data_IF_209797555269
#
_entry.id   IF_209797555269
#
_cell.length_a   1.000
_cell.length_b   1.000
_cell.length_c   1.000
_cell.angle_alpha   90.00
_cell.angle_beta   90.00
_cell.angle_gamma   90.00
#
_symmetry.space_group_name_H-M   'P 1'
#
loop_
_entity.id
_entity.type
_entity.pdbx_description
1 polymer ?
#
# COMPACT_ATOMS: atom_id res chain seq x y z
N UNK A 1 62.24 -42.68 -16.20
CA UNK A 1 61.12 -43.15 -14.73
C UNK A 1 60.32 -42.16 -14.26
N UNK A 2 60.76 -41.13 -14.49
CA UNK A 2 60.36 -39.39 -13.79
C UNK A 2 59.27 -39.06 -14.75
N UNK A 3 59.80 -39.06 -16.16
CA UNK A 3 58.72 -38.66 -17.12
C UNK A 3 57.30 -39.17 -17.46
N UNK A 4 57.36 -41.01 -16.81
CA UNK A 4 56.21 -41.61 -17.40
C UNK A 4 55.56 -40.63 -15.94
N UNK A 5 55.72 -40.73 -14.76
CA UNK A 5 55.22 -40.34 -13.70
C UNK A 5 54.03 -38.95 -13.72
N UNK A 6 55.32 -38.37 -14.42
CA UNK A 6 54.32 -37.07 -15.10
C UNK A 6 53.41 -36.91 -15.80
N UNK A 7 53.26 -38.06 -16.79
CA UNK A 7 52.39 -37.65 -17.86
C UNK A 7 51.11 -38.81 -16.64
N UNK A 8 51.29 -39.43 -16.32
CA UNK A 8 50.12 -40.67 -15.58
C UNK A 8 49.68 -39.56 -14.76
N UNK A 9 50.22 -38.58 -13.66
CA UNK A 9 49.48 -37.75 -13.12
C UNK A 9 48.66 -36.89 -13.76
N UNK A 10 49.32 -36.51 -14.48
CA UNK A 10 48.37 -35.36 -15.74
C UNK A 10 47.12 -35.60 -16.03
N UNK A 11 47.10 -36.77 -16.63
CA UNK A 11 46.40 -37.62 -17.16
C UNK A 11 44.79 -38.40 -16.21
N UNK A 12 45.48 -38.13 -15.30
CA UNK A 12 44.75 -38.83 -13.39
C UNK A 12 43.87 -37.20 -13.01
N UNK A 13 44.85 -36.31 -13.09
CA UNK A 13 44.32 -34.72 -13.12
C UNK A 13 42.82 -34.24 -14.52
N UNK A 14 43.14 -34.47 -15.23
CA UNK A 14 42.42 -34.06 -16.46
C UNK A 14 41.09 -35.45 -16.30
N UNK A 15 41.42 -36.23 -16.84
CA UNK A 15 40.00 -37.22 -15.70
C UNK A 15 39.10 -36.87 -14.69
N UNK A 16 40.40 -36.73 -13.74
CA UNK A 16 39.33 -36.02 -12.36
C UNK A 16 38.49 -34.60 -12.64
N UNK A 17 38.98 -33.95 -13.80
CA UNK A 17 38.77 -32.65 -13.78
C UNK A 17 37.22 -32.65 -14.37
N UNK A 18 37.02 -33.79 -15.40
CA UNK A 18 36.10 -34.12 -16.17
C UNK A 18 35.17 -34.94 -15.64
N UNK A 19 35.24 -35.98 -14.85
CA UNK A 19 34.67 -36.54 -14.03
C UNK A 19 33.74 -35.49 -12.97
N UNK A 20 34.37 -34.30 -12.67
CA UNK A 20 33.78 -33.21 -10.87
C UNK A 20 32.90 -32.33 -12.22
N UNK A 21 33.01 -32.16 -13.36
CA UNK A 21 32.78 -31.58 -14.42
C UNK A 21 30.94 -32.19 -14.74
N UNK A 22 31.26 -33.36 -14.99
CA UNK A 22 30.04 -34.13 -15.20
C UNK A 22 28.95 -34.20 -13.78
N UNK A 23 29.23 -34.49 -12.97
CA UNK A 23 28.98 -34.45 -11.70
C UNK A 23 28.32 -33.14 -10.83
N UNK A 24 28.74 -32.07 -11.84
CA UNK A 24 27.91 -30.82 -11.01
C UNK A 24 26.70 -29.91 -12.18
N UNK A 25 26.97 -30.64 -13.51
CA UNK A 25 25.82 -30.66 -14.45
C UNK A 25 24.39 -30.97 -13.41
N UNK A 26 23.99 -29.73 -12.39
CA UNK A 26 22.28 -30.01 -11.67
C UNK A 26 21.61 -29.20 -12.98
N UNK A 27 20.82 -30.47 -13.67
CA UNK A 27 20.18 -30.81 -14.64
C UNK A 27 18.68 -29.37 -14.03
N UNK A 28 19.24 -28.26 -14.46
CA UNK A 28 18.24 -27.19 -14.25
C UNK A 28 16.76 -27.26 -15.03
N UNK A 29 16.79 -28.01 -15.97
CA UNK A 29 15.58 -28.37 -17.03
C UNK A 29 14.78 -28.99 -16.22
N UNK A 30 14.28 -29.49 -15.21
CA UNK A 30 13.59 -30.49 -14.65
C UNK A 30 12.73 -29.50 -13.70
N UNK A 31 12.99 -28.31 -12.95
CA UNK A 31 12.53 -27.40 -11.66
C UNK A 31 11.59 -26.48 -12.85
N UNK A 32 11.73 -26.29 -13.96
CA UNK A 32 11.02 -25.08 -15.12
C UNK A 32 9.92 -25.71 -15.03
N UNK A 33 10.01 -26.94 -16.12
CA UNK A 33 9.01 -27.93 -16.54
C UNK A 33 7.90 -28.66 -15.55
N UNK A 34 8.27 -29.08 -14.60
CA UNK A 34 7.32 -29.24 -13.52
C UNK A 34 6.78 -28.44 -13.10
N UNK A 35 6.84 -27.11 -12.72
CA UNK A 35 6.40 -26.06 -12.14
C UNK A 35 5.37 -25.55 -13.50
N UNK A 36 5.23 -25.20 -14.95
CA UNK A 36 4.81 -25.28 -15.80
C UNK A 36 3.70 -26.56 -15.78
N UNK A 37 4.01 -27.93 -16.06
CA UNK A 37 2.90 -28.31 -15.96
C UNK A 37 2.04 -28.43 -14.64
N UNK A 38 2.57 -27.82 -13.45
CA UNK A 38 2.16 -28.01 -12.46
C UNK A 38 0.44 -27.19 -12.53
N UNK A 39 0.78 -26.05 -13.19
CA UNK A 39 0.31 -24.54 -13.46
C UNK A 39 -1.03 -25.09 -14.35
N UNK A 40 -0.31 -25.84 -15.62
CA UNK A 40 -1.13 -26.23 -16.58
C UNK A 40 -2.56 -27.30 -15.97
N UNK A 41 -1.98 -27.58 -14.76
CA UNK A 41 -3.06 -28.74 -14.25
C UNK A 41 -4.28 -28.22 -13.55
N UNK A 42 -4.01 -27.20 -12.95
CA UNK A 42 -4.51 -26.88 -12.04
C UNK A 42 -4.76 -25.07 -12.44
N UNK A 43 -4.79 -24.92 -13.44
CA UNK A 43 -5.48 -23.35 -14.11
C UNK A 43 -7.35 -23.38 -13.98
N UNK A 44 -6.98 -24.45 -14.58
CA UNK A 44 -8.73 -25.04 -14.58
C UNK A 44 -9.51 -25.20 -13.28
N UNK A 45 -8.81 -25.42 -12.21
CA UNK A 45 -9.70 -25.60 -11.11
C UNK A 45 -9.53 -24.29 -10.18
N UNK A 46 -10.58 -23.53 -10.40
CA UNK A 46 -10.30 -22.27 -8.99
C UNK A 46 -10.13 -22.76 -7.75
N UNK A 47 -10.34 -23.91 -6.84
CA UNK A 47 -9.68 -23.76 -5.72
C UNK A 47 -7.88 -24.21 -5.31
N UNK A 48 -7.41 -24.96 -6.40
CA UNK A 48 -6.31 -25.27 -6.66
C UNK A 48 -5.77 -23.99 -7.02
N UNK A 49 -5.43 -22.89 -7.99
CA UNK A 49 -5.18 -21.98 -8.86
C UNK A 49 -5.21 -21.10 -7.85
N UNK A 50 -6.31 -20.91 -6.74
CA UNK A 50 -6.19 -19.85 -5.53
C UNK A 50 -5.10 -20.28 -4.59
N UNK A 51 -5.30 -21.42 -3.95
CA UNK A 51 -4.05 -21.67 -3.35
C UNK A 51 -2.46 -22.05 -3.93
N UNK A 52 -3.18 -21.70 -5.40
CA UNK A 52 -1.01 -21.71 -5.75
C UNK A 52 -0.61 -20.43 -5.54
N UNK A 53 -2.11 -19.68 -6.32
CA UNK A 53 -1.43 -18.32 -6.66
C UNK A 53 -1.36 -17.27 -5.20
N UNK A 54 -1.92 -17.62 -4.22
CA UNK A 54 -1.55 -17.21 -2.58
C UNK A 54 -0.44 -17.44 -2.05
N UNK A 55 0.43 -18.57 -2.40
CA UNK A 55 2.02 -18.94 -2.29
C UNK A 55 2.38 -18.57 -3.14
N UNK A 56 2.50 -17.85 -4.72
CA UNK A 56 2.79 -17.63 -5.59
C UNK A 56 3.95 -15.87 -5.00
N UNK A 57 5.49 -16.02 -5.66
CA UNK A 57 5.98 -14.72 -5.46
C UNK A 57 5.22 -13.77 -6.13
N UNK A 58 4.96 -12.20 -5.94
CA UNK A 58 4.05 -11.42 -6.85
C UNK A 58 5.14 -10.64 -6.87
N UNK A 59 6.28 -9.90 -6.61
CA UNK A 59 7.28 -9.22 -6.65
C UNK A 59 7.03 -8.17 -6.18
N UNK A 60 6.82 -6.51 -7.13
CA UNK A 60 6.81 -5.79 -6.78
C UNK A 60 5.50 -4.94 -6.78
N UNK A 61 4.74 -4.06 -6.32
CA UNK A 61 3.70 -3.08 -7.13
C UNK A 61 4.36 -1.63 -7.15
N UNK A 62 4.21 -1.75 -8.27
CA UNK A 62 5.28 0.07 -8.72
C UNK A 62 4.46 0.98 -8.84
N UNK A 63 2.72 1.06 -8.54
CA UNK A 63 2.22 1.87 -8.91
C UNK A 63 0.49 2.03 -7.51
N UNK A 64 0.78 1.92 -6.43
CA UNK A 64 0.10 2.12 -5.43
C UNK A 64 -0.19 3.60 -4.60
N UNK A 65 -1.50 4.14 -4.98
CA UNK A 65 -2.20 5.37 -4.02
C UNK A 65 -2.06 4.94 -2.68
N UNK A 66 -1.30 5.44 -1.60
CA UNK A 66 -1.61 4.86 -0.36
C UNK A 66 -2.89 4.93 0.32
N UNK A 67 -3.50 6.25 0.07
CA UNK A 67 -4.56 6.53 0.39
C UNK A 67 -6.17 5.46 0.23
N UNK A 68 -5.61 5.05 -1.10
CA UNK A 68 -6.48 4.25 -1.40
C UNK A 68 -6.62 2.97 -1.67
N UNK A 69 -5.22 2.69 -0.93
CA UNK A 69 -5.01 1.16 -0.94
C UNK A 69 -5.22 0.73 1.22
N UNK A 70 -5.83 1.68 1.88
CA UNK A 70 -6.00 1.48 3.18
C UNK A 70 -7.78 0.61 2.88
N UNK A 71 -7.96 -0.27 3.90
CA UNK A 71 -9.43 -0.90 3.10
C UNK A 71 -10.27 -0.40 3.94
N UNK A 72 -11.57 -0.17 3.68
CA UNK A 72 -12.75 0.59 4.22
C UNK A 72 -12.70 0.57 6.04
N UNK A 73 -12.65 -0.99 6.06
CA UNK A 73 -13.00 -1.29 7.41
C UNK A 73 -11.68 -1.29 8.35
N UNK A 74 -10.85 -0.90 7.63
CA UNK A 74 -9.46 0.04 8.77
C UNK A 74 -9.58 1.47 8.43
N UNK A 75 -10.14 1.99 7.75
CA UNK A 75 -10.70 3.40 7.91
C UNK A 75 -11.54 3.40 8.89
N UNK A 76 -12.51 2.17 9.20
CA UNK A 76 -13.63 2.38 10.54
C UNK A 76 -13.11 1.91 11.70
N UNK A 77 -12.15 1.37 12.09
CA UNK A 77 -11.08 1.15 13.14
C UNK A 77 -10.59 1.99 13.62
N UNK A 78 -9.64 2.43 12.66
CA UNK A 78 -9.10 3.68 12.89
C UNK A 78 -9.87 5.15 13.07
N UNK A 79 -10.84 5.29 12.20
CA UNK A 79 -11.79 6.49 13.26
C UNK A 79 -12.78 6.18 14.20
N UNK A 80 -12.50 5.01 14.48
CA UNK A 80 -13.23 4.64 16.27
C UNK A 80 -12.46 5.04 17.04
N UNK A 81 -11.08 4.63 17.27
CA UNK A 81 -9.97 4.42 17.72
C UNK A 81 -9.97 6.15 18.18
N UNK A 82 -9.97 7.36 16.67
CA UNK A 82 -9.73 8.67 17.26
C UNK A 82 -11.12 9.22 17.70
N UNK A 83 -12.34 8.51 18.13
CA UNK A 83 -13.51 9.11 18.17
C UNK A 83 -13.61 10.32 17.22
N UNK A 84 -13.93 9.75 15.64
CA UNK A 84 -14.31 10.49 14.70
C UNK A 84 -15.65 10.86 14.53
N UNK A 85 -16.07 11.32 13.69
CA UNK A 85 -17.28 11.48 13.53
C UNK A 85 -17.68 11.50 11.71
N UNK A 86 -19.26 10.06 12.15
CA UNK A 86 -19.88 10.35 10.37
C UNK A 86 -20.89 10.72 10.11
N UNK A 87 -20.68 11.43 8.96
CA UNK A 87 -22.23 12.01 8.35
C UNK A 87 -22.99 10.80 7.99
N UNK A 88 -24.56 11.21 8.77
CA UNK A 88 -24.97 10.08 9.00
C UNK A 88 -25.68 9.47 6.91
N UNK A 89 -26.08 10.91 6.07
CA UNK A 89 -26.04 10.40 4.56
C UNK A 89 -24.71 10.31 3.66
N UNK A 90 -23.86 11.39 3.90
CA UNK A 90 -22.90 10.62 3.23
C UNK A 90 -21.65 10.29 3.20
N UNK A 91 -22.07 9.15 4.57
CA UNK A 91 -20.85 8.40 5.39
C UNK A 91 -19.80 8.66 5.71
N UNK A 92 -19.08 10.33 4.83
CA UNK A 92 -17.79 11.06 5.45
C UNK A 92 -17.46 10.94 6.37
N UNK A 93 -16.43 11.28 7.04
CA UNK A 93 -15.45 10.91 8.38
C UNK A 93 -15.26 12.08 8.30
N UNK A 94 -15.02 13.01 9.49
CA UNK A 94 -14.49 14.47 9.78
C UNK A 94 -14.05 14.21 11.74
N UNK A 95 -13.48 14.82 11.79
CA UNK A 95 -12.53 15.01 13.05
C UNK A 95 -13.49 15.22 14.12
N UNK A 96 -13.69 15.13 15.19
CA UNK A 96 -14.51 16.01 16.31
C UNK A 96 -14.26 17.05 16.17
N UNK A 97 -14.95 17.88 17.00
CA UNK A 97 -16.33 17.51 17.88
C UNK A 97 -17.82 17.69 16.73
N UNK A 98 -18.36 16.50 16.21
CA UNK A 98 -19.58 16.47 15.91
C UNK A 98 -19.98 17.41 15.67
N UNK A 99 -20.73 17.63 14.06
CA UNK A 99 -21.06 18.44 13.53
C UNK A 99 -22.58 19.09 13.89
N UNK A 100 -23.53 19.97 14.57
CA UNK A 100 -24.65 20.43 14.13
C UNK A 100 -25.03 21.17 13.24
N UNK A 101 -26.18 21.32 12.50
CA UNK A 101 -27.17 22.14 11.77
C UNK A 101 -27.03 23.31 12.33
N UNK A 102 -27.92 24.48 11.80
CA UNK A 102 -28.50 25.99 12.51
C UNK A 102 -29.45 25.80 13.63
N UNK A 103 -30.18 24.72 13.45
CA UNK A 103 -31.66 23.97 14.00
C UNK A 103 -30.53 22.94 15.09
N UNK A 104 -29.58 23.00 15.31
CA UNK A 104 -29.02 21.93 16.26
C UNK A 104 -29.03 20.58 16.31
N UNK A 105 -29.83 20.05 14.85
CA UNK A 105 -29.82 18.70 14.28
C UNK A 105 -28.18 18.36 14.39
N UNK A 106 -28.24 17.08 14.55
CA UNK A 106 -26.89 16.15 14.05
C UNK A 106 -26.49 16.06 13.16
N UNK A 107 -25.27 16.89 11.82
CA UNK A 107 -24.86 16.33 10.49
C UNK A 107 -23.42 15.60 10.87
N UNK A 108 -22.80 15.26 12.03
CA UNK A 108 -22.23 13.52 12.46
C UNK A 108 -22.58 13.49 13.54
N UNK A 109 -22.08 12.17 13.84
CA UNK A 109 -22.06 11.28 14.70
C UNK A 109 -20.95 10.45 14.90
N UNK A 110 -20.56 9.99 16.39
CA UNK A 110 -19.98 9.38 16.41
C UNK A 110 -19.49 8.03 15.70
N UNK A 111 -18.98 7.54 15.19
CA UNK A 111 -18.84 6.44 14.68
C UNK A 111 -18.03 5.44 16.08
N UNK A 112 -18.81 4.35 15.78
CA UNK A 112 -19.25 3.48 17.08
C UNK A 112 -19.88 3.73 17.82
N UNK A 113 -20.66 4.53 18.08
CA UNK A 113 -21.95 4.61 19.04
C UNK A 113 -22.96 4.15 18.70
N UNK A 114 -23.94 3.64 19.69
CA UNK A 114 -25.42 3.26 18.84
C UNK A 114 -26.09 4.48 18.56
N UNK A 115 -25.79 5.37 18.79
CA UNK A 115 -26.53 6.27 17.65
C UNK A 115 -26.21 7.17 16.12
N UNK A 116 -24.79 6.59 15.74
CA UNK A 116 -24.24 6.44 14.41
C UNK A 116 -24.90 5.08 13.87
N UNK A 117 -25.78 3.71 14.87
CA UNK A 117 -26.15 2.60 14.92
C UNK A 117 -27.52 3.43 14.80
N UNK A 118 -28.20 4.00 14.23
CA UNK A 118 -29.66 4.79 13.84
C UNK A 118 -29.95 3.26 12.63
N UNK A 119 -29.11 3.42 11.62
CA UNK A 119 -29.27 2.27 10.77
C UNK A 119 -28.56 0.94 11.20
N UNK A 120 -28.80 0.24 12.59
CA UNK A 120 -29.17 -0.97 13.24
C UNK A 120 -30.27 -1.53 12.23
N UNK A 121 -29.81 -3.16 11.54
CA UNK A 121 -30.81 -3.92 10.82
C UNK A 121 -31.54 -4.32 11.84
N UNK A 122 -32.34 -5.26 11.55
CA UNK A 122 -33.45 -5.40 12.21
C UNK A 122 -32.90 -6.95 13.52
N UNK A 123 -31.87 -6.78 13.05
CA UNK A 123 -30.97 -7.95 14.45
C UNK A 123 -30.02 -6.94 15.37
N UNK A 124 -30.13 -5.52 15.66
CA UNK A 124 -29.40 -4.65 15.94
C UNK A 124 -28.03 -4.43 16.00
N UNK A 125 -27.28 -5.10 14.83
CA UNK A 125 -26.05 -4.90 14.51
C UNK A 125 -25.92 -3.85 13.83
N UNK A 126 -24.41 -2.73 14.23
CA UNK A 126 -24.57 -1.26 13.37
C UNK A 126 -24.33 -1.68 11.91
N UNK A 127 -25.19 -0.94 11.30
CA UNK A 127 -24.99 -0.98 9.66
C UNK A 127 -23.57 -0.83 9.02
N UNK A 128 -22.31 -1.39 9.54
CA UNK A 128 -21.25 -0.58 9.00
C UNK A 128 -21.35 -1.04 7.48
N UNK A 129 -21.94 -2.20 7.20
CA UNK A 129 -21.74 -2.13 5.78
C UNK A 129 -21.94 -0.88 4.73
N UNK A 130 -23.04 -0.31 5.01
CA UNK A 130 -23.35 0.74 4.52
C UNK A 130 -22.34 2.26 4.41
N UNK A 131 -21.02 1.96 5.46
CA UNK A 131 -19.96 2.82 5.66
C UNK A 131 -18.93 2.53 4.66
N UNK A 132 -18.68 1.15 4.93
CA UNK A 132 -17.90 0.26 4.00
C UNK A 132 -17.96 0.58 2.56
N UNK A 133 -19.34 0.53 2.40
CA UNK A 133 -19.90 0.39 0.76
C UNK A 133 -19.89 2.09 0.17
N UNK A 134 -20.07 3.15 1.11
CA UNK A 134 -19.34 4.09 0.86
C UNK A 134 -17.83 5.05 0.75
N UNK A 135 -17.30 4.43 1.63
CA UNK A 135 -15.63 4.57 1.95
C UNK A 135 -14.66 3.28 0.62
N UNK A 136 -15.44 2.42 -0.41
CA UNK A 136 -14.96 1.59 -1.25
C UNK A 136 -15.61 1.53 -2.37
N UNK A 137 -15.35 0.52 -3.36
CA UNK A 137 -16.03 0.52 -4.43
C UNK A 137 -16.83 -0.86 -4.47
N UNK A 138 -17.14 -1.65 -3.27
CA UNK A 138 -17.94 -2.30 -2.99
C UNK A 138 -19.15 -2.44 -3.56
N UNK A 139 -19.77 -3.21 -4.38
CA UNK A 139 -21.05 -3.47 -5.00
C UNK A 139 -21.68 -2.24 -5.18
N UNK A 140 -21.10 -0.90 -6.04
CA UNK A 140 -21.14 -0.14 -6.98
C UNK A 140 -22.06 -0.23 -7.85
N UNK A 141 -22.05 -1.65 -8.57
CA UNK A 141 -22.94 -2.03 -9.56
C UNK A 141 -24.30 -2.05 -8.88
N UNK A 142 -24.80 -2.27 -7.42
CA UNK A 142 -26.16 -2.38 -7.23
C UNK A 142 -26.59 -1.27 -6.85
N UNK A 143 -25.57 0.05 -7.41
CA UNK A 143 -26.41 1.53 -6.59
C UNK A 143 -26.44 1.89 -8.47
N UNK A 144 -26.94 2.80 -8.51
CA UNK A 144 -27.03 3.83 -9.66
C UNK A 144 -26.00 4.87 -10.26
N UNK A 145 -24.94 4.32 -9.80
CA UNK A 145 -23.27 5.27 -9.56
C UNK A 145 -22.67 4.51 -10.21
N UNK A 146 -22.07 5.38 -11.26
CA UNK A 146 -21.04 4.33 -11.75
C UNK A 146 -19.34 4.35 -11.15
N UNK A 147 -18.79 2.88 -11.76
CA UNK A 147 -17.30 2.96 -10.79
C UNK A 147 -16.73 4.00 -10.65
N UNK A 148 -16.11 4.92 -11.82
CA UNK A 148 -15.59 6.28 -12.04
C UNK A 148 -15.95 6.92 -10.38
N UNK A 149 -17.66 7.21 -10.69
CA UNK A 149 -17.72 8.36 -9.82
C UNK A 149 -17.83 7.91 -8.47
N UNK A 150 -18.04 6.22 -8.21
CA UNK A 150 -18.16 5.53 -6.58
C UNK A 150 -16.95 6.08 -6.15
N UNK A 151 -15.86 5.62 -7.13
CA UNK A 151 -13.95 5.33 -6.90
C UNK A 151 -13.72 7.20 -6.64
N UNK A 152 -14.04 8.07 -7.05
CA UNK A 152 -13.40 9.37 -6.83
C UNK A 152 -14.07 9.80 -5.53
N UNK A 153 -15.02 9.64 -5.39
CA UNK A 153 -16.14 10.18 -4.11
C UNK A 153 -15.68 9.77 -2.65
N UNK A 154 -15.08 8.28 -2.88
CA UNK A 154 -14.36 8.07 -1.69
C UNK A 154 -13.52 8.33 -0.98
N UNK A 155 -12.43 9.04 -2.12
CA UNK A 155 -11.75 10.28 -0.96
C UNK A 155 -12.10 11.06 -0.30
N UNK A 156 -13.09 11.76 -1.26
CA UNK A 156 -13.84 12.88 -0.02
C UNK A 156 -14.26 12.63 1.22
N UNK A 157 -14.76 11.26 1.33
CA UNK A 157 -15.19 10.55 2.62
C UNK A 157 -14.00 10.23 3.53
N UNK A 158 -12.81 9.95 3.55
CA UNK A 158 -12.09 9.24 4.06
C UNK A 158 -10.68 10.12 4.67
N UNK A 159 -10.48 11.67 3.27
CA UNK A 159 -9.88 12.19 3.69
C UNK A 159 -9.13 12.75 4.55
N UNK A 160 -10.15 13.08 5.49
CA UNK A 160 -9.70 13.85 6.85
C UNK A 160 -8.95 12.45 8.12
N UNK A 161 -8.84 11.79 7.46
CA UNK A 161 -8.11 10.45 8.19
C UNK A 161 -6.76 10.30 7.42
N UNK A 162 -6.66 10.67 6.54
CA UNK A 162 -5.41 10.39 6.02
C UNK A 162 -3.98 10.93 6.64
N UNK A 163 -3.94 12.36 6.00
CA UNK A 163 -2.79 13.22 7.25
C UNK A 163 -2.52 12.86 8.35
N UNK A 164 -2.91 12.82 9.11
CA UNK A 164 -2.40 12.71 10.59
C UNK A 164 -1.89 10.94 11.01
N UNK A 165 -2.60 10.35 9.71
CA UNK A 165 -2.33 8.69 9.54
C UNK A 165 -1.52 8.21 8.82
N UNK A 166 -1.06 8.20 8.49
CA UNK A 166 -0.38 7.79 7.03
C UNK A 166 0.95 6.71 7.51
N UNK A 167 1.52 7.17 8.13
CA UNK A 167 1.96 5.74 9.20
C UNK A 167 1.62 4.42 9.12
N UNK A 168 0.47 4.84 10.25
CA UNK A 168 -0.44 3.68 10.27
C UNK A 168 -0.78 3.18 9.11
N UNK A 169 -1.37 3.80 7.95
CA UNK A 169 -1.86 3.25 6.37
C UNK A 169 -0.87 2.31 5.99
N UNK A 170 0.37 3.12 6.55
CA UNK A 170 1.30 1.97 5.43
C UNK A 170 1.77 1.15 6.04
N UNK A 171 2.03 0.87 7.38
CA UNK A 171 1.64 -0.03 8.30
C UNK A 171 0.87 -1.10 8.04
N UNK A 172 -0.48 -0.77 7.86
CA UNK A 172 -1.33 -2.16 7.27
C UNK A 172 -1.14 -2.51 5.86
N UNK A 173 -0.74 -1.44 4.66
CA UNK A 173 -0.94 -1.90 3.15
C UNK A 173 0.58 -2.73 3.07
N UNK A 174 1.56 -2.30 4.12
CA UNK A 174 2.80 -3.47 3.72
C UNK A 174 2.50 -4.49 4.30
N UNK A 175 1.73 -4.61 5.40
CA UNK A 175 1.24 -5.69 6.41
C UNK A 175 0.45 -6.98 5.44
N UNK A 176 -0.23 -6.18 4.67
CA UNK A 176 -1.01 -7.15 3.72
C UNK A 176 0.01 -7.74 2.33
N UNK A 177 0.89 -6.49 2.21
CA UNK A 177 1.86 -6.99 0.71
C UNK A 177 2.71 -8.35 0.87
N UNK A 178 3.11 -8.10 2.30
CA UNK A 178 4.03 -9.02 3.18
C UNK A 178 3.17 -10.51 2.90
N UNK A 179 2.13 -10.62 3.42
CA UNK A 179 1.04 -11.77 3.55
C UNK A 179 0.76 -12.12 1.66
N UNK A 180 1.17 -11.23 1.16
CA UNK A 180 0.22 -11.64 -0.39
C UNK A 180 1.87 -11.58 -1.29
N UNK A 181 2.80 -12.25 -0.55
CA UNK A 181 3.95 -11.89 -1.09
C UNK A 181 4.19 -11.17 -2.06
N UNK A 182 4.13 -10.13 -2.09
CA UNK A 182 4.82 -8.61 -2.20
C UNK A 182 6.00 -8.45 -1.93
N UNK A 183 7.21 -8.25 -2.01
CA UNK A 183 8.66 -7.91 -1.11
C UNK A 183 8.93 -6.55 -1.88
N UNK A 184 8.28 -5.77 -2.49
CA UNK A 184 8.97 -4.28 -2.82
C UNK A 184 7.37 -3.18 -3.12
N UNK A 185 7.43 -2.28 -2.78
CA UNK A 185 6.44 -1.25 -2.77
C UNK A 185 6.68 0.11 -3.35
N UNK A 186 6.06 0.73 -4.04
CA UNK A 186 6.49 2.23 -4.27
C UNK A 186 4.69 2.86 -4.45
N UNK A 187 4.90 3.53 -3.89
CA UNK A 187 3.74 4.20 -2.36
C UNK A 187 3.54 5.80 -2.81
N UNK A 188 2.78 6.09 -3.53
CA UNK A 188 2.72 7.42 -4.34
C UNK A 188 1.81 8.37 -2.82
N UNK A 189 2.54 9.69 -2.69
CA UNK A 189 1.91 10.24 -1.23
C UNK A 189 2.03 11.83 -2.10
N UNK A 190 0.87 12.66 -1.73
CA UNK A 190 0.67 13.77 -2.42
C UNK A 190 1.11 14.66 -1.41
N UNK A 191 2.74 14.75 -0.38
CA UNK A 191 2.86 15.40 0.04
C UNK A 191 3.53 16.63 -0.50
N UNK A 192 3.54 17.91 0.43
CA UNK A 192 4.15 19.00 -0.18
C UNK A 192 3.44 19.77 -1.70
N UNK A 193 2.52 18.88 -2.54
CA UNK A 193 2.27 19.02 -4.09
C UNK A 193 1.35 20.35 -3.78
N UNK A 194 -0.04 19.97 -2.87
CA UNK A 194 -0.81 21.30 -2.87
C UNK A 194 0.26 22.66 -2.30
N UNK A 195 1.06 22.29 -1.63
CA UNK A 195 1.62 23.40 -0.72
C UNK A 195 2.41 24.57 -1.91
N UNK A 196 3.29 23.64 -2.56
CA UNK A 196 4.04 23.73 -3.91
C UNK A 196 3.14 24.81 -4.81
N UNK A 197 2.21 24.07 -5.53
CA UNK A 197 0.94 24.13 -6.42
C UNK A 197 0.64 25.75 -5.77
N UNK A 198 -0.18 25.87 -5.03
CA UNK A 198 -0.87 26.87 -3.87
C UNK A 198 0.06 28.35 -4.46
N UNK A 199 1.68 27.87 -3.60
CA UNK A 199 2.41 29.00 -3.74
C UNK A 199 3.09 29.32 -5.27
N UNK A 200 3.09 28.86 -5.78
CA UNK A 200 3.39 28.81 -7.29
C UNK A 200 2.13 29.73 -7.87
N UNK A 201 0.61 29.51 -8.12
CA UNK A 201 -0.33 30.09 -8.31
C UNK A 201 -0.19 31.56 -7.81
N UNK A 202 0.35 31.61 -6.39
CA UNK A 202 0.13 32.93 -6.01
C UNK A 202 1.64 33.53 -6.30
N UNK A 203 2.57 33.36 -6.75
CA UNK A 203 3.47 33.81 -6.64
C UNK A 203 4.00 34.35 -8.30
N UNK A 204 3.58 33.52 -9.44
CA UNK A 204 3.89 33.32 -10.70
C UNK A 204 2.80 33.60 -11.43
N UNK A 205 2.92 34.53 -12.74
CA UNK A 205 1.74 34.41 -13.53
C UNK A 205 1.57 33.42 -14.90
N UNK A 206 0.89 33.05 -15.05
CA UNK A 206 1.04 31.64 -15.66
C UNK A 206 1.68 31.73 -17.06
N UNK A 207 2.32 32.61 -17.24
CA UNK A 207 2.73 32.86 -18.77
C UNK A 207 3.86 33.32 -18.96
N UNK A 208 4.84 33.40 -18.01
CA UNK A 208 5.99 34.66 -18.34
C UNK A 208 7.68 33.82 -16.96
N UNK A 209 6.97 32.64 -16.52
CA UNK A 209 8.31 32.68 -16.02
C UNK A 209 8.75 31.23 -16.70
N UNK A 210 10.44 31.08 -16.38
CA UNK A 210 10.94 29.59 -16.61
C UNK A 210 10.90 28.51 -15.64
N UNK A 211 10.80 27.23 -15.40
CA UNK A 211 10.43 26.42 -14.28
C UNK A 211 11.62 25.94 -13.32
N UNK A 212 12.67 26.35 -14.02
CA UNK A 212 14.13 26.83 -13.24
C UNK A 212 14.32 27.86 -12.06
N UNK A 213 13.69 28.72 -12.27
CA UNK A 213 13.16 30.17 -11.34
C UNK A 213 12.37 29.57 -10.17
N UNK A 214 11.48 28.42 -10.45
CA UNK A 214 10.35 28.04 -9.45
C UNK A 214 11.47 26.98 -8.68
N UNK A 215 11.96 25.98 -8.87
CA UNK A 215 13.00 24.78 -8.62
C UNK A 215 14.17 25.75 -7.47
N UNK A 216 14.43 26.74 -8.22
CA UNK A 216 16.08 27.57 -7.44
C UNK A 216 15.52 28.79 -6.14
N UNK A 217 13.79 28.19 -6.16
CA UNK A 217 13.37 29.25 -4.52
C UNK A 217 13.56 28.46 -3.41
N UNK A 218 14.06 29.19 -2.74
CA UNK A 218 13.97 28.86 -0.91
C UNK A 218 13.11 28.18 -0.44
N UNK A 219 11.79 28.40 -1.50
CA UNK A 219 10.22 27.99 -0.80
C UNK A 219 10.29 26.43 -0.86
N UNK A 220 11.03 26.10 -2.20
CA UNK A 220 11.01 24.75 -2.31
C UNK A 220 12.19 24.04 -1.80
N UNK A 221 12.78 24.44 -1.91
CA UNK A 221 13.97 23.92 -0.90
C UNK A 221 13.65 22.99 0.84
N UNK A 222 13.10 24.27 1.19
CA UNK A 222 11.83 24.01 2.76
C UNK A 222 10.82 23.10 2.68
N UNK A 223 10.14 23.06 1.55
CA UNK A 223 9.49 22.07 1.13
C UNK A 223 9.82 20.69 1.13
N UNK A 224 11.11 20.28 0.47
CA UNK A 224 11.22 19.62 0.28
C UNK A 224 12.05 18.69 1.52
N UNK A 225 12.97 19.58 2.64
CA UNK A 225 13.50 19.29 3.75
C UNK A 225 11.62 18.67 4.46
N UNK A 226 10.95 19.79 4.59
CA UNK A 226 9.95 19.14 5.15
C UNK A 226 8.95 17.97 5.04
N UNK A 227 8.91 17.40 3.57
CA UNK A 227 8.67 16.10 3.20
C UNK A 227 9.46 15.22 3.48
N UNK A 228 10.62 15.50 3.28
CA UNK A 228 11.70 14.27 3.86
C UNK A 228 11.41 14.01 5.03
N UNK A 229 11.49 14.88 6.25
CA UNK A 229 11.25 14.65 7.84
C UNK A 229 9.80 13.97 7.74
N UNK A 230 8.85 14.35 7.19
CA UNK A 230 7.47 13.50 7.38
C UNK A 230 8.10 12.37 6.89
N UNK A 231 8.30 12.31 5.42
CA UNK A 231 8.57 10.92 5.46
C UNK A 231 9.17 10.01 6.28
N UNK A 232 10.48 9.88 6.56
CA UNK A 232 10.92 9.91 8.20
C UNK A 232 10.10 9.42 9.42
N UNK A 233 8.92 10.51 9.57
CA UNK A 233 7.92 10.24 10.49
C UNK A 233 7.52 8.61 10.23
N UNK A 234 6.79 8.83 9.02
CA UNK A 234 5.93 7.99 8.29
C UNK A 234 5.95 6.77 8.82
N UNK A 235 7.63 6.47 8.13
CA UNK A 235 8.33 5.39 8.46
C UNK A 235 8.68 4.80 9.91
N UNK A 236 9.17 5.22 10.62
CA UNK A 236 9.42 5.57 12.17
C UNK A 236 7.91 5.09 12.58
N UNK A 237 6.79 5.89 12.28
CA UNK A 237 5.37 5.06 12.87
C UNK A 237 5.41 3.84 12.74
N UNK A 238 5.38 3.46 10.96
CA UNK A 238 4.71 1.86 10.40
C UNK A 238 6.20 1.00 11.05
N UNK A 239 7.36 0.90 11.55
CA UNK A 239 8.67 0.71 11.94
C UNK A 239 7.79 0.30 13.51
N UNK A 240 7.73 1.19 14.42
CA UNK A 240 7.19 1.20 15.54
C UNK A 240 6.02 0.02 15.70
N UNK A 241 4.66 0.42 14.64
CA UNK A 241 3.16 -0.42 14.85
C UNK A 241 4.08 -1.98 14.81
N UNK A 242 4.90 -2.48 13.59
CA UNK A 242 5.33 -3.76 13.03
C UNK A 242 6.10 -4.49 14.14
N UNK A 243 6.65 -3.45 14.64
CA UNK A 243 8.09 -3.94 16.03
C UNK A 243 9.23 -4.30 15.19
N UNK A 244 9.38 -3.34 14.16
CA UNK A 244 10.74 -3.97 13.16
C UNK A 244 11.86 -3.79 13.48
N UNK A 245 12.06 -2.98 15.11
CA UNK A 245 13.42 -3.08 15.87
C UNK A 245 13.80 -3.92 16.29
N UNK A 246 13.03 -4.64 17.18
CA UNK A 246 12.79 -5.79 18.21
C UNK A 246 13.13 -7.30 17.32
N UNK A 247 13.28 -8.19 17.80
CA UNK A 247 13.71 -9.36 17.37
C UNK A 247 13.06 -9.92 15.94
N UNK A 248 12.96 -10.63 15.40
CA UNK A 248 12.73 -11.01 14.19
C UNK A 248 11.63 -11.70 14.41
N UNK A 249 11.85 -12.61 15.56
CA UNK A 249 10.41 -13.84 16.34
C UNK A 249 9.22 -12.74 16.88
N UNK A 250 9.19 -11.43 17.02
CA UNK A 250 8.39 -10.33 17.52
C UNK A 250 8.15 -9.29 16.32
N UNK A 251 8.06 -9.55 15.05
CA UNK A 251 7.88 -8.88 14.31
C UNK A 251 6.66 -9.05 13.72
N UNK A 252 5.86 -8.15 13.06
CA UNK A 252 4.61 -8.10 12.62
C UNK A 252 5.00 -8.36 11.28
N UNK A 253 4.09 -8.77 10.54
CA UNK A 253 4.19 -8.97 8.79
C UNK A 253 4.68 -7.94 8.19
N UNK A 254 5.57 -7.34 7.46
CA UNK A 254 5.85 -5.89 6.03
C UNK A 254 6.80 -5.51 6.89
N UNK A 255 7.38 -5.67 7.93
CA UNK A 255 8.95 -5.30 8.26
C UNK A 255 9.94 -5.28 6.91
N UNK A 256 9.68 -6.59 6.44
CA UNK A 256 10.86 -6.78 5.18
C UNK A 256 10.22 -6.10 4.32
N UNK A 257 9.27 -6.24 3.69
CA UNK A 257 8.68 -5.36 2.43
C UNK A 257 9.67 -4.32 2.18
N UNK A 258 9.98 -3.74 1.05
CA UNK A 258 10.81 -2.67 0.92
C UNK A 258 9.61 -1.76 0.49
N UNK A 259 10.07 -0.22 0.59
CA UNK A 259 8.76 0.83 0.41
C UNK A 259 9.80 1.62 -0.20
N UNK A 260 9.49 2.61 -1.59
CA UNK A 260 9.63 3.69 -1.81
C UNK A 260 8.38 4.72 -2.22
N UNK A 261 8.78 5.55 -2.10
CA UNK A 261 7.96 7.25 -1.62
C UNK A 261 8.12 7.40 -2.94
N UNK A 262 7.13 7.84 -3.44
CA UNK A 262 6.50 8.66 -5.22
C UNK A 262 5.69 9.93 -4.35
N UNK A 263 6.25 11.22 -5.45
CA UNK A 263 5.75 12.16 -5.43
C UNK A 263 4.99 12.41 -6.50
N UNK A 264 3.55 12.29 -6.63
CA UNK A 264 2.60 12.61 -7.91
C UNK A 264 2.94 13.81 -8.15
N UNK A 265 2.66 14.04 -9.63
CA UNK A 265 2.14 15.43 -10.14
C UNK A 265 1.40 15.56 -11.06
N UNK A 266 0.38 16.53 -10.70
CA UNK A 266 -1.01 17.06 -10.64
C UNK A 266 -0.63 18.00 -12.58
N UNK A 267 -1.23 17.32 -13.49
CA UNK A 267 -1.46 18.01 -14.50
C UNK A 267 -2.89 19.15 -14.35
N UNK A 268 -2.35 20.20 -14.07
CA UNK A 268 -4.16 21.00 -14.43
C UNK A 268 -4.24 21.48 -15.89
#
# INVERSE_FOLDING_TARGET
MFVLNRIVRLLTLVAFVHLVSFLTSCDRKNVTDDISAIFEEIKSNPVKLRNFMQKYPKGGDLHNHLSGAFYAESFIDLAISQGMCVHPLSKALSAPPCKKDENGTEIGVLIGEPASANEVNEYGIPNLTGIIDQLSVRDYSLREVSGHDQFFSTFARFFSLVDGNRGDIVAEVSSRASRQNILYLELMQSLGMFEVANWAATNYETTSYEFTEILDHDYIDEQVIKVASTLDQIESRRREIQKCNGEKANRFDGCDVEIRYLAPGIRT
#
